data_IF_338214687137
#
_entry.id   IF_338214687137
#
_cell.length_a   1.000
_cell.length_b   1.000
_cell.length_c   1.000
_cell.angle_alpha   90.00
_cell.angle_beta   90.00
_cell.angle_gamma   90.00
#
_symmetry.space_group_name_H-M   'P 1'
#
loop_
_entity.id
_entity.type
_entity.pdbx_description
1 polymer ?
#
# COMPACT_ATOMS: atom_id res chain seq x y z
N UNK A 1 9.61 -12.51 2.28
CA UNK A 1 9.22 -11.95 0.81
C UNK A 1 8.99 -10.30 0.85
N UNK A 2 10.21 -10.36 -0.15
CA UNK A 2 10.41 -8.65 -0.11
C UNK A 2 9.11 -8.09 -1.17
N UNK A 3 8.77 -7.10 -1.10
CA UNK A 3 7.96 -6.68 -2.27
C UNK A 3 9.61 -5.60 -3.39
N UNK A 4 9.67 -6.24 -4.35
CA UNK A 4 10.49 -6.19 -4.97
C UNK A 4 10.72 -6.17 -6.34
N UNK A 5 8.96 -6.08 -6.87
CA UNK A 5 8.86 -6.00 -8.28
C UNK A 5 9.64 -5.26 -8.93
N UNK A 6 9.57 -4.15 -8.57
CA UNK A 6 10.57 -2.95 -9.36
C UNK A 6 11.99 -3.32 -9.58
N UNK A 7 13.03 -3.78 -8.65
CA UNK A 7 13.75 -4.09 -8.65
C UNK A 7 14.04 -5.28 -9.54
N UNK A 8 13.48 -6.07 -9.53
CA UNK A 8 13.07 -7.27 -10.88
C UNK A 8 12.72 -7.04 -12.39
N UNK A 9 11.40 -5.58 -12.63
CA UNK A 9 11.46 -5.05 -13.40
C UNK A 9 12.42 -4.20 -13.90
N UNK A 10 13.40 -3.28 -13.65
CA UNK A 10 14.70 -3.02 -14.08
C UNK A 10 15.94 -3.66 -14.58
N UNK A 11 15.88 -4.59 -14.49
CA UNK A 11 16.84 -6.11 -15.12
C UNK A 11 16.06 -6.48 -16.56
N UNK A 12 15.22 -6.20 -17.10
CA UNK A 12 14.47 -5.67 -18.57
C UNK A 12 15.26 -4.69 -19.34
N UNK A 13 15.24 -4.64 -20.82
CA UNK A 13 16.19 -4.19 -21.68
C UNK A 13 15.05 -2.36 -21.66
N UNK A 14 14.08 -3.02 -21.58
CA UNK A 14 13.30 -1.49 -21.54
C UNK A 14 12.05 -1.35 -20.31
N UNK A 15 12.61 -1.27 -19.26
CA UNK A 15 11.66 -1.42 -18.12
C UNK A 15 10.16 -0.16 -18.05
N UNK A 16 10.71 0.90 -19.00
CA UNK A 16 9.35 1.72 -18.85
C UNK A 16 8.63 1.21 -19.42
N UNK A 17 8.73 0.02 -20.67
CA UNK A 17 7.29 -0.06 -21.46
C UNK A 17 7.02 -1.31 -20.85
N UNK A 18 7.84 -2.09 -19.28
CA UNK A 18 7.00 -3.11 -19.16
C UNK A 18 5.78 -2.32 -18.35
N UNK A 19 5.98 -1.34 -17.85
CA UNK A 19 4.51 -0.62 -17.13
C UNK A 19 3.04 -0.59 -17.85
N UNK A 20 3.30 -0.43 -19.02
CA UNK A 20 1.92 -0.24 -19.69
C UNK A 20 2.05 -1.48 -20.57
N UNK A 21 2.42 -2.93 -20.51
CA UNK A 21 2.74 -4.14 -21.16
C UNK A 21 2.05 -5.14 -19.80
N UNK A 22 0.57 -5.36 -19.60
CA UNK A 22 0.49 -6.83 -18.79
C UNK A 22 0.98 -8.25 -18.78
N UNK A 23 1.28 -8.30 -20.18
CA UNK A 23 2.37 -10.07 -20.75
C UNK A 23 3.37 -9.72 -19.67
N UNK A 24 4.32 -8.48 -19.84
CA UNK A 24 5.23 -8.52 -19.78
C UNK A 24 5.85 -8.37 -18.08
N UNK A 25 4.63 -7.88 -17.77
CA UNK A 25 4.25 -6.92 -16.19
C UNK A 25 4.03 -8.40 -15.45
N UNK A 26 3.23 -9.38 -16.27
CA UNK A 26 2.92 -10.63 -15.59
C UNK A 26 4.31 -11.44 -15.60
N UNK A 27 5.31 -11.73 -16.27
CA UNK A 27 5.96 -12.07 -16.59
C UNK A 27 7.69 -11.73 -15.08
N UNK A 28 7.46 -10.48 -15.20
CA UNK A 28 8.32 -9.75 -14.03
C UNK A 28 7.52 -10.27 -12.82
N UNK A 29 6.63 -9.73 -12.77
CA UNK A 29 5.98 -10.57 -11.06
C UNK A 29 6.18 -12.07 -10.94
N UNK A 30 5.97 -13.11 -11.85
CA UNK A 30 6.39 -14.16 -11.67
C UNK A 30 7.84 -14.47 -11.72
N UNK A 31 8.40 -13.81 -11.93
CA UNK A 31 10.05 -13.97 -12.09
C UNK A 31 10.40 -13.41 -10.43
N UNK A 32 9.92 -12.53 -10.15
CA UNK A 32 10.35 -11.38 -8.92
C UNK A 32 9.86 -13.16 -7.57
N UNK A 33 8.08 -13.52 -7.45
CA UNK A 33 7.98 -14.77 -6.98
C UNK A 33 8.83 -15.60 -6.84
N UNK A 34 9.31 -15.94 -7.95
CA UNK A 34 10.15 -17.38 -8.02
C UNK A 34 11.58 -16.89 -7.71
N UNK A 35 12.18 -16.35 -7.59
CA UNK A 35 13.50 -15.69 -7.59
C UNK A 35 13.70 -15.80 -5.56
N UNK A 36 12.21 -14.95 -5.33
CA UNK A 36 12.61 -15.03 -3.74
C UNK A 36 11.98 -16.36 -3.22
N UNK A 37 11.17 -17.61 -3.49
CA UNK A 37 10.65 -18.43 -3.26
C UNK A 37 9.16 -18.26 -2.02
N UNK A 38 8.15 -17.30 -2.86
CA UNK A 38 7.18 -17.09 -2.27
C UNK A 38 5.98 -17.33 -2.88
N UNK A 39 5.01 -18.07 -2.49
CA UNK A 39 4.08 -17.89 -3.36
C UNK A 39 3.02 -17.02 -3.77
N UNK A 40 3.33 -15.92 -3.11
CA UNK A 40 2.82 -14.15 -3.33
C UNK A 40 3.05 -13.82 -4.38
N UNK A 41 2.31 -13.66 -5.33
CA UNK A 41 3.19 -12.73 -6.24
C UNK A 41 2.53 -11.16 -6.38
N UNK A 42 3.39 -10.46 -5.78
CA UNK A 42 3.19 -9.12 -5.66
C UNK A 42 3.33 -8.08 -6.93
N UNK A 43 2.80 -7.12 -6.80
CA UNK A 43 2.70 -6.57 -8.22
C UNK A 43 3.68 -5.36 -8.18
N UNK A 44 3.93 -4.52 -8.95
CA UNK A 44 4.60 -3.25 -8.89
C UNK A 44 3.84 -2.75 -7.87
N UNK A 45 4.36 -1.63 -7.23
CA UNK A 45 3.79 -0.81 -5.77
C UNK A 45 4.06 0.76 -7.02
N UNK A 46 3.08 0.75 -8.01
CA UNK A 46 2.65 2.11 -8.59
C UNK A 46 1.67 2.41 -7.99
N UNK A 47 1.77 3.00 -6.95
CA UNK A 47 0.43 3.87 -6.10
C UNK A 47 0.11 5.47 -6.43
N UNK A 48 0.10 5.48 -7.73
CA UNK A 48 -0.11 6.41 -8.46
C UNK A 48 -1.74 6.15 -9.71
N UNK A 49 -1.33 5.28 -9.94
CA UNK A 49 -2.76 4.78 -10.84
C UNK A 49 -3.85 5.12 -10.18
N UNK A 50 -4.47 4.86 -9.65
CA UNK A 50 -6.01 5.44 -8.95
C UNK A 50 -6.32 6.74 -8.77
N UNK A 51 -5.07 7.66 -8.68
CA UNK A 51 -4.82 9.40 -8.88
C UNK A 51 -4.72 9.56 -10.72
N UNK A 52 -4.04 8.70 -10.85
CA UNK A 52 -4.25 9.20 -13.02
C UNK A 52 -5.78 8.99 -13.21
N UNK A 53 -6.38 8.05 -13.15
CA UNK A 53 -7.98 7.26 -13.21
C UNK A 53 -8.70 7.82 -12.98
N UNK A 54 -8.99 8.57 -11.18
CA UNK A 54 -9.73 9.39 -11.09
C UNK A 54 -9.66 11.30 -11.73
N UNK A 55 -8.05 11.64 -11.54
CA UNK A 55 -8.31 12.97 -12.93
C UNK A 55 -8.31 12.67 -14.21
N UNK A 56 -8.47 11.20 -15.14
CA UNK A 56 -8.44 11.43 -16.35
C UNK A 56 -10.57 11.82 -16.32
N UNK A 57 -11.03 11.65 -15.33
CA UNK A 57 -12.62 11.56 -14.91
C UNK A 57 -12.67 13.36 -14.90
N UNK A 58 -11.99 14.18 -14.59
CA UNK A 58 -12.03 15.61 -14.53
C UNK A 58 -10.61 15.99 -15.84
N UNK A 59 -10.82 15.13 -16.85
CA UNK A 59 -9.65 15.39 -18.31
C UNK A 59 -8.57 16.01 -17.93
N UNK A 60 -8.08 15.61 -17.07
CA UNK A 60 -6.11 15.63 -16.04
C UNK A 60 -5.93 14.77 -17.09
N UNK A 61 -4.44 15.50 -17.35
CA UNK A 61 -3.76 14.16 -18.17
C UNK A 61 -2.78 13.55 -17.15
N UNK A 62 -2.41 12.06 -17.58
CA UNK A 62 -1.76 11.41 -16.78
C UNK A 62 0.09 12.36 -16.42
N UNK A 63 0.27 12.78 -17.95
CA UNK A 63 1.43 13.37 -17.13
C UNK A 63 1.47 14.39 -16.38
N UNK A 64 0.11 15.61 -16.34
CA UNK A 64 -0.41 16.27 -14.84
C UNK A 64 -0.72 15.87 -13.84
N UNK A 65 -1.49 14.39 -13.90
CA UNK A 65 -1.94 14.16 -12.76
C UNK A 65 -0.76 14.26 -11.48
N UNK A 66 0.40 13.91 -11.45
CA UNK A 66 1.45 13.72 -10.20
C UNK A 66 1.23 14.62 -9.76
N UNK A 67 1.75 15.69 -10.00
CA UNK A 67 1.59 17.55 -9.83
C UNK A 67 0.62 17.91 -9.45
N UNK A 68 -0.64 17.66 -10.00
CA UNK A 68 -1.92 18.11 -9.66
C UNK A 68 -2.44 18.32 -8.49
N UNK A 69 -2.74 19.12 -7.85
CA UNK A 69 -3.90 19.39 -6.29
C UNK A 69 -4.90 20.11 -6.58
N UNK A 70 -6.16 19.53 -6.40
CA UNK A 70 -7.18 20.68 -5.55
C UNK A 70 -7.08 21.72 -5.07
N UNK A 71 -7.01 23.00 -5.35
CA UNK A 71 -6.95 24.18 -4.53
C UNK A 71 -8.37 24.31 -3.63
N UNK A 72 -9.07 24.08 -4.41
CA UNK A 72 -10.26 25.11 -3.57
C UNK A 72 -11.94 23.42 -3.76
N UNK A 73 -12.63 23.59 -3.12
CA UNK A 73 -13.57 22.41 -3.01
C UNK A 73 -14.37 22.63 -4.10
N UNK A 74 -14.73 21.44 -4.50
CA UNK A 74 -15.71 21.09 -6.01
C UNK A 74 -17.07 21.82 -5.71
N UNK A 75 -17.60 22.51 -6.77
CA UNK A 75 -18.90 22.44 -7.01
C UNK A 75 -19.90 21.18 -6.45
N UNK A 76 -20.79 21.08 -6.69
CA UNK A 76 -21.60 19.84 -6.22
C UNK A 76 -21.76 18.89 -7.73
N UNK A 77 -22.15 19.42 -8.84
CA UNK A 77 -21.81 18.22 -10.18
C UNK A 77 -20.82 18.13 -10.58
N UNK A 78 -19.76 18.47 -10.31
CA UNK A 78 -18.79 17.68 -10.17
C UNK A 78 -18.08 17.07 -9.59
N UNK A 79 -18.27 17.07 -8.28
CA UNK A 79 -18.27 16.24 -7.07
C UNK A 79 -18.80 14.82 -7.50
N UNK A 80 -20.12 15.33 -7.73
CA UNK A 80 -21.09 13.67 -7.73
C UNK A 80 -20.49 13.07 -8.97
N UNK A 81 -20.26 13.74 -10.25
CA UNK A 81 -19.44 12.95 -11.29
C UNK A 81 -18.28 12.17 -10.84
N UNK A 82 -17.58 12.82 -9.99
CA UNK A 82 -16.23 12.09 -10.03
C UNK A 82 -16.06 10.93 -8.69
N UNK A 83 -17.56 11.02 -7.70
CA UNK A 83 -18.18 9.75 -6.85
C UNK A 83 -18.49 8.88 -7.62
N UNK A 84 -19.19 9.22 -8.67
CA UNK A 84 -20.37 8.77 -9.46
C UNK A 84 -20.02 7.50 -10.15
N UNK A 85 -20.98 7.44 -10.68
CA UNK A 85 -19.97 5.59 -12.04
C UNK A 85 -19.01 5.81 -13.22
N UNK A 86 -17.97 5.40 -12.99
CA UNK A 86 -16.49 5.90 -13.38
C UNK A 86 -16.97 5.53 -14.71
N UNK A 87 -17.46 5.91 -16.07
CA UNK A 87 -16.85 5.39 -17.23
C UNK A 87 -16.05 5.38 -18.03
N UNK A 88 -15.41 6.25 -17.40
CA UNK A 88 -13.73 6.44 -18.57
C UNK A 88 -12.86 5.37 -18.34
N UNK A 89 -12.57 4.98 -19.48
CA UNK A 89 -11.07 3.86 -19.42
C UNK A 89 -10.54 3.83 -18.77
N UNK A 90 -9.94 2.86 -17.67
CA UNK A 90 -8.53 3.06 -16.73
C UNK A 90 -7.48 3.54 -18.12
N UNK A 91 -6.45 3.75 -17.34
CA UNK A 91 -5.04 4.41 -17.48
C UNK A 91 -4.57 3.02 -18.42
N UNK A 92 -3.47 3.03 -19.27
CA UNK A 92 -2.65 2.12 -19.41
C UNK A 92 -1.50 0.91 -18.50
N UNK A 93 -1.26 1.76 -17.62
CA UNK A 93 -0.74 1.03 -16.25
C UNK A 93 -1.70 0.29 -15.20
N UNK A 94 -2.75 0.69 -15.23
CA UNK A 94 -3.93 -0.16 -14.74
C UNK A 94 -4.32 -1.31 -15.54
N UNK A 95 -4.81 -1.03 -16.87
CA UNK A 95 -5.17 -2.18 -17.54
C UNK A 95 -3.85 -2.98 -17.35
N UNK A 96 -2.81 -2.44 -17.56
CA UNK A 96 -1.45 -3.65 -17.48
C UNK A 96 -1.10 -4.44 -16.12
N UNK A 97 -1.68 -3.72 -15.00
CA UNK A 97 -1.65 -4.19 -13.92
C UNK A 97 -2.90 -5.19 -13.76
N UNK A 98 -4.00 -4.88 -14.24
CA UNK A 98 -5.06 -6.03 -14.15
C UNK A 98 -4.73 -7.17 -15.40
N UNK A 99 -4.31 -6.66 -16.37
CA UNK A 99 -3.74 -8.10 -17.38
C UNK A 99 -2.76 -8.99 -16.89
N UNK A 100 -1.64 -8.23 -15.64
CA UNK A 100 -0.58 -8.95 -15.33
C UNK A 100 -1.44 -10.20 -14.35
N UNK A 101 -2.18 -9.52 -13.34
CA UNK A 101 -2.91 -10.31 -12.34
C UNK A 101 -3.46 -11.34 -13.04
N UNK A 102 -4.23 -11.40 -13.91
CA UNK A 102 -5.24 -12.52 -15.23
C UNK A 102 -3.82 -13.52 -15.35
N UNK A 103 -2.52 -13.10 -16.13
CA UNK A 103 -2.04 -14.23 -16.24
C UNK A 103 -0.89 -14.72 -15.19
N UNK A 104 -0.91 -13.98 -13.80
CA UNK A 104 -0.97 -14.89 -12.82
C UNK A 104 -1.53 -15.76 -12.30
N UNK A 105 -3.01 -15.39 -12.56
CA UNK A 105 -3.95 -15.90 -11.91
C UNK A 105 -3.96 -17.70 -12.28
N UNK A 106 -3.33 -17.78 -13.77
CA UNK A 106 -3.57 -18.70 -14.38
C UNK A 106 -1.99 -19.75 -14.12
N UNK A 107 -1.17 -19.02 -13.06
CA UNK A 107 -0.39 -19.86 -12.29
C UNK A 107 -0.82 -21.01 -10.85
N UNK A 108 -0.98 -22.17 -11.35
CA UNK A 108 -1.79 -22.87 -9.62
C UNK A 108 -1.10 -22.68 -8.45
N UNK A 109 0.45 -22.51 -8.64
CA UNK A 109 1.51 -22.47 -7.45
C UNK A 109 1.53 -21.07 -7.24
N UNK A 110 0.66 -20.38 -7.49
CA UNK A 110 1.00 -18.79 -7.54
C UNK A 110 -0.25 -17.84 -6.82
N UNK A 111 -0.33 -16.91 -5.98
CA UNK A 111 -1.17 -16.27 -5.32
C UNK A 111 -1.20 -14.93 -6.00
N UNK A 112 -2.11 -14.60 -6.81
CA UNK A 112 -2.31 -13.52 -7.75
C UNK A 112 -2.75 -12.34 -6.57
N UNK A 113 -1.89 -11.74 -6.47
CA UNK A 113 -1.79 -10.24 -5.70
C UNK A 113 -2.57 -8.74 -6.29
N UNK A 114 -3.33 -8.30 -5.91
CA UNK A 114 -3.36 -6.96 -6.64
C UNK A 114 -2.98 -6.18 -5.84
N UNK A 115 -3.08 -4.99 -5.73
CA UNK A 115 -2.77 -3.58 -5.09
C UNK A 115 -3.21 -2.82 -5.59
N UNK A 116 -3.40 -1.48 -4.55
CA UNK A 116 -4.24 -0.07 -4.74
C UNK A 116 -3.52 0.73 -3.36
N UNK A 117 -3.57 2.06 -3.80
CA UNK A 117 -3.00 2.85 -2.73
C UNK A 117 -4.64 3.29 -2.05
N UNK A 118 -4.47 3.29 -0.56
CA UNK A 118 -5.48 3.71 0.28
C UNK A 118 -6.11 5.13 -0.08
N UNK A 119 -7.76 4.69 0.60
CA UNK A 119 -8.09 6.05 0.47
C UNK A 119 -7.91 7.19 1.23
N UNK A 120 -7.53 7.44 2.53
CA UNK A 120 -7.23 8.39 3.03
C UNK A 120 -5.51 9.08 2.14
N UNK A 121 -4.50 7.98 1.76
CA UNK A 121 -3.56 7.92 1.51
C UNK A 121 -3.54 8.56 0.29
N UNK A 122 -5.09 8.31 -1.01
CA UNK A 122 -4.65 9.34 -1.97
C UNK A 122 -5.86 10.35 -1.81
N UNK A 123 -6.68 10.51 -1.02
CA UNK A 123 -6.83 11.90 -0.17
C UNK A 123 -6.49 12.91 -0.22
N UNK A 124 -4.62 12.44 0.41
CA UNK A 124 -3.65 13.65 0.80
C UNK A 124 -3.31 13.91 -0.39
N UNK A 125 -3.05 13.35 -1.41
CA UNK A 125 -2.37 12.91 -2.90
C UNK A 125 -3.09 14.24 -3.59
N UNK A 126 -4.49 14.44 -3.65
CA UNK A 126 -5.41 15.24 -4.39
C UNK A 126 -5.59 16.65 -3.67
N UNK A 127 -4.91 17.02 -2.45
CA UNK A 127 -4.53 18.62 -2.00
C UNK A 127 -3.66 18.74 -1.84
N UNK A 128 -2.85 20.39 -1.89
CA UNK A 128 -1.94 20.38 -1.25
C UNK A 128 -1.56 20.94 -0.24
N UNK A 129 -2.38 20.56 0.51
CA UNK A 129 -1.96 21.08 1.99
C UNK A 129 -3.06 19.72 2.96
N UNK A 130 -2.66 18.53 2.67
CA UNK A 130 -3.99 17.84 3.78
C UNK A 130 -3.26 17.99 5.16
N UNK A 131 -2.36 18.21 5.69
CA UNK A 131 -1.55 18.67 7.14
C UNK A 131 -2.70 19.21 7.65
N UNK A 132 -2.76 20.33 7.17
CA UNK A 132 -3.37 21.47 7.86
C UNK A 132 -4.60 21.30 7.95
N UNK A 133 -5.62 20.71 6.72
CA UNK A 133 -7.10 20.39 6.50
C UNK A 133 -7.55 19.17 7.97
N UNK A 134 -6.40 18.18 7.79
CA UNK A 134 -6.53 17.22 8.89
C UNK A 134 -6.43 17.56 10.70
N UNK A 135 -5.53 18.69 10.27
CA UNK A 135 -5.48 19.18 12.38
C UNK A 135 -6.64 19.78 12.29
N UNK A 136 -7.10 21.09 11.10
CA UNK A 136 -8.32 21.56 11.35
C UNK A 136 -9.73 20.91 12.11
N UNK A 137 -9.87 19.89 11.15
CA UNK A 137 -10.98 18.74 10.97
C UNK A 137 -10.66 17.80 12.72
N UNK A 138 -9.23 17.95 12.80
CA UNK A 138 -9.55 16.93 13.78
C UNK A 138 -9.60 17.85 15.63
N UNK A 139 -9.26 19.28 14.92
CA UNK A 139 -9.74 20.19 15.97
C UNK A 139 -11.37 20.18 16.19
N UNK A 140 -12.25 19.63 15.89
CA UNK A 140 -13.79 19.86 15.06
C UNK A 140 -14.01 20.70 14.51
N UNK A 141 -13.35 21.35 13.63
CA UNK A 141 -13.61 21.85 12.47
C UNK A 141 -14.00 21.77 11.20
N UNK A 142 -15.58 22.01 10.97
CA UNK A 142 -16.62 21.05 10.09
C UNK A 142 -16.30 21.61 8.78
N UNK A 143 -16.94 20.60 7.93
CA UNK A 143 -17.32 20.89 5.80
C UNK A 143 -17.69 21.95 6.00
N UNK A 144 -18.71 22.77 6.91
CA UNK A 144 -19.52 23.90 6.53
C UNK A 144 -18.39 25.12 6.89
N UNK A 145 -17.45 25.11 7.64
CA UNK A 145 -16.61 26.24 8.55
C UNK A 145 -15.43 26.35 8.08
N UNK A 146 -15.10 25.21 6.82
CA UNK A 146 -13.62 25.50 6.58
C UNK A 146 -13.31 24.75 4.94
N UNK A 147 -13.53 25.90 4.28
CA UNK A 147 -12.87 25.50 2.68
C UNK A 147 -11.57 24.55 2.44
N UNK A 148 -11.17 24.57 3.30
CA UNK A 148 -10.22 23.63 3.43
C UNK A 148 -10.53 21.94 3.87
N UNK A 149 -11.19 22.18 5.30
CA UNK A 149 -11.78 21.00 5.87
C UNK A 149 -12.70 20.37 4.62
N UNK A 150 -14.28 21.19 3.95
CA UNK A 150 -14.63 20.75 3.26
C UNK A 150 -14.18 20.20 1.76
N UNK A 151 -12.69 20.59 1.42
CA UNK A 151 -12.09 19.71 0.44
C UNK A 151 -11.40 18.37 0.43
N UNK A 152 -10.72 18.84 1.90
CA UNK A 152 -10.60 17.07 2.71
C UNK A 152 -11.49 16.13 2.72
N UNK A 153 -12.95 16.49 3.05
CA UNK A 153 -13.77 15.55 2.57
C UNK A 153 -14.10 14.95 1.42
N UNK A 154 -14.14 16.11 0.42
CA UNK A 154 -14.43 15.92 -1.07
C UNK A 154 -13.30 14.64 -1.72
N UNK A 155 -12.17 15.09 -1.36
CA UNK A 155 -11.12 14.09 -1.43
C UNK A 155 -10.92 13.00 -1.09
N UNK A 156 -11.42 12.77 -0.09
CA UNK A 156 -11.80 11.03 0.77
C UNK A 156 -12.62 10.66 -0.02
N UNK A 157 -14.00 11.32 -0.39
CA UNK A 157 -14.89 10.28 -0.91
C UNK A 157 -14.61 10.24 -2.50
N UNK A 158 -13.76 11.08 -3.39
CA UNK A 158 -13.63 11.26 -4.47
C UNK A 158 -12.22 9.61 -4.59
N UNK A 159 -11.53 9.95 -3.47
CA UNK A 159 -10.34 8.38 -3.58
C UNK A 159 -10.60 6.99 -2.86
N UNK A 160 -12.22 7.39 -2.27
CA UNK A 160 -12.65 5.78 -2.02
C UNK A 160 -13.16 5.56 -3.29
N UNK A 161 -13.69 6.13 -3.77
CA UNK A 161 -14.90 5.69 -5.46
C UNK A 161 -13.32 5.28 -5.85
N UNK A 162 -12.31 5.86 -6.51
CA UNK A 162 -11.63 5.54 -7.59
C UNK A 162 -11.03 4.61 -7.16
N UNK A 163 -10.33 3.79 -5.19
CA UNK A 163 -9.95 3.09 -5.07
C UNK A 163 -11.04 2.00 -5.22
N UNK A 164 -12.09 1.58 -4.85
CA UNK A 164 -13.20 0.69 -4.56
C UNK A 164 -12.89 0.20 -6.69
N UNK A 165 -13.25 1.36 -7.54
CA UNK A 165 -13.25 0.80 -8.63
C UNK A 165 -11.84 0.03 -9.35
N UNK A 166 -10.67 0.69 -8.30
CA UNK A 166 -9.38 -0.14 -9.20
C UNK A 166 -9.53 -1.80 -8.20
N UNK A 167 -10.03 -1.87 -7.06
CA UNK A 167 -10.00 -3.12 -6.35
C UNK A 167 -11.12 -4.34 -7.27
N UNK A 168 -12.00 -3.50 -7.67
CA UNK A 168 -13.38 -4.48 -8.18
C UNK A 168 -12.85 -4.57 -9.60
N UNK A 169 -12.44 -3.95 -10.34
CA UNK A 169 -11.21 -4.32 -11.75
C UNK A 169 -10.35 -5.26 -11.75
N UNK A 170 -9.25 -5.14 -10.36
CA UNK A 170 -8.69 -6.26 -10.08
C UNK A 170 -8.95 -7.43 -9.63
N UNK A 171 -9.75 -7.54 -9.05
CA UNK A 171 -10.71 -8.93 -8.26
C UNK A 171 -11.53 -9.26 -9.88
N UNK A 172 -12.17 -8.40 -10.50
CA UNK A 172 -12.78 -8.91 -12.45
C UNK A 172 -11.54 -10.08 -12.71
N UNK A 173 -10.26 -9.31 -12.43
CA UNK A 173 -9.08 -10.57 -13.20
C UNK A 173 -8.69 -11.57 -12.59
N UNK A 174 -9.37 -11.69 -11.12
CA UNK A 174 -9.05 -13.02 -10.44
C UNK A 174 -7.92 -12.59 -9.76
N UNK A 175 -7.86 -11.41 -9.00
CA UNK A 175 -7.11 -11.14 -7.75
C UNK A 175 -7.45 -11.71 -6.30
N UNK A 176 -6.71 -12.91 -6.11
CA UNK A 176 -7.00 -13.47 -4.50
C UNK A 176 -6.56 -12.61 -3.38
N UNK A 177 -5.79 -11.85 -3.45
CA UNK A 177 -5.70 -10.65 -2.35
C UNK A 177 -5.33 -9.57 -2.84
N UNK A 178 -5.49 -8.47 -2.09
CA UNK A 178 -5.93 -6.98 -2.35
C UNK A 178 -4.67 -6.99 -1.29
N UNK A 179 -3.85 -5.97 -1.70
CA UNK A 179 -2.71 -4.84 -0.83
C UNK A 179 -3.14 -3.63 -0.82
N UNK A 180 -3.73 -3.37 0.18
CA UNK A 180 -4.37 -1.93 0.30
C UNK A 180 -3.17 -1.52 1.45
N UNK A 181 -2.34 -0.40 0.38
CA UNK A 181 -1.51 0.78 1.08
C UNK A 181 -1.43 2.07 1.43
N UNK A 182 -1.46 2.20 2.80
CA UNK A 182 -2.12 3.38 3.54
C UNK A 182 -1.24 4.09 4.16
N UNK A 183 -0.28 4.48 3.42
CA UNK A 183 1.12 5.37 4.46
C UNK A 183 0.72 6.47 5.13
N UNK A 184 -0.40 7.03 4.72
CA UNK A 184 -0.97 8.51 5.16
C UNK A 184 -1.69 8.48 6.60
N UNK A 185 -1.60 7.23 6.82
CA UNK A 185 -2.53 6.67 7.95
C UNK A 185 -2.18 6.49 9.51
N UNK A 186 -1.17 7.96 9.13
CA UNK A 186 0.23 7.71 10.92
C UNK A 186 0.14 9.03 11.75
N UNK A 187 0.77 8.96 12.66
CA UNK A 187 1.10 9.80 13.29
C UNK A 187 1.44 11.54 12.59
N UNK A 188 2.07 11.53 11.14
CA UNK A 188 2.38 12.85 10.62
C UNK A 188 1.06 13.45 10.59
N UNK A 189 -0.17 12.94 9.71
CA UNK A 189 -1.47 13.10 9.42
C UNK A 189 -2.64 13.45 10.21
N UNK A 190 -2.29 11.85 11.63
CA UNK A 190 -3.38 11.84 12.43
C UNK A 190 -2.67 11.89 13.56
N UNK A 191 -3.03 13.45 14.45
CA UNK A 191 -2.36 13.87 15.72
C UNK A 191 -2.66 12.80 17.02
N UNK A 192 -2.13 12.21 17.55
CA UNK A 192 -2.01 11.42 18.28
C UNK A 192 -2.73 12.04 20.06
N UNK A 193 -2.17 13.18 20.01
CA UNK A 193 -3.06 14.22 20.98
C UNK A 193 -4.59 14.69 20.07
N UNK A 194 -4.55 14.54 19.63
CA UNK A 194 -6.24 15.30 19.03
C UNK A 194 -6.76 13.75 19.38
N UNK A 195 -6.53 12.68 19.05
CA UNK A 195 -6.72 11.33 19.31
C UNK A 195 -7.35 11.19 20.81
N UNK A 196 -6.29 10.81 21.71
CA UNK A 196 -6.16 11.47 22.83
C UNK A 196 -7.36 12.18 23.53
N UNK A 197 -7.65 13.15 22.63
CA UNK A 197 -8.71 14.28 23.19
C UNK A 197 -10.18 14.54 22.52
N UNK A 198 -10.05 12.75 22.16
CA UNK A 198 -11.93 12.08 21.47
C UNK A 198 -11.73 12.79 20.38
N UNK A 199 -11.34 13.19 19.47
CA UNK A 199 -11.49 13.59 17.86
C UNK A 199 -11.70 12.57 17.83
N UNK A 200 -12.87 11.95 16.64
CA UNK A 200 -12.75 11.49 15.89
C UNK A 200 -12.48 11.01 14.52
N UNK A 201 -11.12 11.81 13.85
CA UNK A 201 -10.96 12.15 13.10
C UNK A 201 -10.27 10.91 12.08
N UNK A 202 -9.42 9.98 12.66
CA UNK A 202 -8.75 8.27 12.59
C UNK A 202 -9.85 7.87 12.36
N UNK A 203 -11.07 7.35 12.81
CA UNK A 203 -11.94 6.86 12.47
C UNK A 203 -12.88 7.35 10.91
N UNK A 204 -13.05 8.36 10.89
CA UNK A 204 -13.84 8.82 9.73
C UNK A 204 -12.75 9.32 8.57
N UNK A 205 -11.65 9.39 8.86
CA UNK A 205 -10.64 9.59 7.54
C UNK A 205 -10.10 8.37 7.10
N UNK A 206 -9.67 7.37 7.74
CA UNK A 206 -9.16 5.76 8.23
C UNK A 206 -10.02 4.91 8.24
N UNK A 207 -10.53 4.68 9.29
CA UNK A 207 -10.92 3.32 9.95
C UNK A 207 -12.48 2.66 8.91
N UNK A 208 -13.38 4.36 8.67
CA UNK A 208 -14.86 3.68 8.29
C UNK A 208 -14.09 3.63 6.72
N UNK A 209 -13.21 4.17 5.69
CA UNK A 209 -13.35 4.21 4.06
C UNK A 209 -12.43 3.08 4.22
N UNK A 210 -11.68 2.18 5.26
CA UNK A 210 -10.96 0.83 4.75
C UNK A 210 -11.84 -0.38 5.14
N UNK A 211 -12.88 0.23 6.54
CA UNK A 211 -13.45 -0.80 6.95
C UNK A 211 -15.05 -1.34 5.45
N UNK A 212 -14.98 -0.09 4.55
CA UNK A 212 -16.03 -0.23 3.17
C UNK A 212 -15.13 -1.08 2.35
N UNK A 213 -13.92 -0.81 2.10
CA UNK A 213 -13.14 -1.60 1.60
C UNK A 213 -12.90 -3.14 1.35
N UNK A 214 -13.02 -3.39 3.15
CA UNK A 214 -12.73 -4.50 3.68
C UNK A 214 -14.40 -5.45 3.19
N UNK A 215 -15.31 -4.95 3.99
CA UNK A 215 -16.51 -5.60 3.35
C UNK A 215 -16.38 -5.60 2.00
N UNK A 216 -16.58 -4.84 1.15
CA UNK A 216 -16.13 -5.52 -0.62
C UNK A 216 -15.48 -6.65 -0.93
N UNK A 217 -14.46 -6.27 -0.19
CA UNK A 217 -13.47 -7.20 -0.55
C UNK A 217 -13.68 -9.13 -0.11
N UNK A 218 -14.49 -8.85 1.21
CA UNK A 218 -14.85 -9.96 1.97
C UNK A 218 -16.12 -10.47 0.75
N UNK A 219 -17.11 -9.65 0.56
CA UNK A 219 -17.98 -9.91 -0.67
C UNK A 219 -17.50 -10.62 -1.69
N UNK A 220 -16.49 -10.36 -2.09
CA UNK A 220 -15.85 -11.14 -3.24
C UNK A 220 -14.86 -12.29 -3.25
N UNK A 221 -14.78 -12.51 -1.88
CA UNK A 221 -13.76 -13.80 -1.43
C UNK A 221 -12.66 -13.59 -1.81
N UNK A 222 -11.89 -12.32 -1.35
CA UNK A 222 -10.56 -11.62 -1.59
C UNK A 222 -9.73 -11.46 -0.08
N UNK A 223 -8.91 -11.99 -0.32
CA UNK A 223 -7.99 -11.70 0.98
C UNK A 223 -7.73 -10.38 1.07
N UNK A 224 -7.68 -9.01 2.32
CA UNK A 224 -6.51 -8.02 2.41
C UNK A 224 -5.82 -8.41 2.87
N UNK A 225 -4.48 -7.23 2.29
CA UNK A 225 -3.35 -7.40 2.53
C UNK A 225 -3.65 -5.98 3.33
N UNK A 226 -2.96 -5.40 4.59
CA UNK A 226 -3.52 -4.00 4.80
C UNK A 226 -1.39 -3.56 4.77
N UNK A 227 -1.25 -2.68 4.16
CA UNK A 227 -0.22 -2.04 4.95
C UNK A 227 0.42 -1.01 4.81
N UNK A 228 0.51 -0.46 5.80
CA UNK A 228 0.93 0.96 6.11
C UNK A 228 2.58 1.05 6.80
N UNK A 229 4.12 1.64 6.06
CA UNK A 229 4.91 1.82 6.48
C UNK A 229 4.81 3.14 7.14
N UNK A 230 3.76 3.89 7.68
CA UNK A 230 4.02 4.94 8.34
C UNK A 230 4.50 5.27 9.70
N UNK A 231 4.56 5.58 10.61
CA UNK A 231 4.98 5.62 11.91
C UNK A 231 4.16 5.85 13.15
N UNK A 232 3.19 4.47 13.25
CA UNK A 232 2.15 4.31 13.89
C UNK A 232 2.52 4.53 15.43
N UNK A 233 1.20 4.74 16.22
CA UNK A 233 1.16 4.61 17.38
C UNK A 233 0.02 3.29 17.64
N UNK A 234 0.11 2.54 18.63
CA UNK A 234 -0.47 1.46 19.58
C UNK A 234 -1.48 1.30 18.89
N UNK A 235 -2.23 1.99 19.64
CA UNK A 235 -3.59 2.60 19.33
C UNK A 235 -4.05 1.96 17.75
N UNK A 236 -3.06 3.08 16.98
CA UNK A 236 -3.68 2.52 15.66
C UNK A 236 -3.27 1.17 14.92
N UNK A 237 -1.78 0.72 15.48
CA UNK A 237 -1.95 -0.79 14.83
C UNK A 237 -3.28 -1.95 15.63
N UNK A 238 -3.44 -1.27 16.73
CA UNK A 238 -4.62 -2.31 17.48
C UNK A 238 -5.89 -2.08 16.74
N UNK A 239 -6.19 -0.98 16.56
CA UNK A 239 -7.67 -1.00 15.29
C UNK A 239 -7.56 -1.37 14.00
N UNK A 240 -6.02 -1.67 13.24
CA UNK A 240 -6.01 -2.02 11.73
C UNK A 240 -6.02 -3.28 12.22
N UNK A 241 -5.19 -3.83 13.04
CA UNK A 241 -5.20 -5.71 13.52
C UNK A 241 -6.45 -6.58 13.46
N UNK A 242 -7.22 -5.26 14.64
CA UNK A 242 -8.30 -6.00 15.30
C UNK A 242 -10.28 -5.24 14.54
N UNK A 243 -10.10 -4.86 13.75
CA UNK A 243 -10.91 -3.98 12.98
C UNK A 243 -11.04 -4.15 11.80
N UNK A 244 -10.48 -3.67 11.26
CA UNK A 244 -10.11 -4.16 9.82
C UNK A 244 -9.82 -5.29 9.74
N UNK A 245 -8.88 -6.51 10.89
CA UNK A 245 -9.07 -7.66 11.00
C UNK A 245 -8.22 -8.09 9.45
N UNK A 246 -7.02 -7.47 8.78
CA UNK A 246 -6.60 -8.09 7.18
C UNK A 246 -5.99 -9.47 7.66
N UNK A 247 -5.87 -10.36 6.72
CA UNK A 247 -4.93 -11.66 6.23
C UNK A 247 -3.65 -11.27 6.99
N UNK A 248 -3.25 -10.61 6.14
CA UNK A 248 -1.96 -10.54 6.15
C UNK A 248 -2.23 -8.60 6.80
N UNK A 249 -1.15 -8.54 8.18
CA UNK A 249 -1.12 -6.90 8.28
C UNK A 249 0.89 -6.70 7.95
N UNK A 250 1.28 -5.58 7.23
CA UNK A 250 2.47 -5.18 6.92
C UNK A 250 2.66 -3.83 7.42
N UNK A 251 3.48 -3.88 8.54
CA UNK A 251 3.84 -2.53 9.11
C UNK A 251 5.33 -1.96 8.71
N UNK A 252 5.66 -0.72 8.83
CA UNK A 252 7.06 -0.54 8.72
C UNK A 252 7.93 -0.98 9.80
N UNK A 253 9.10 -0.11 9.39
CA UNK A 253 10.48 -0.74 10.35
C UNK A 253 10.68 0.21 11.48
N UNK A 254 9.45 1.19 12.04
CA UNK A 254 9.42 2.39 12.71
C UNK A 254 8.83 1.37 14.46
N UNK A 255 8.44 0.22 13.71
CA UNK A 255 7.33 -0.74 14.28
C UNK A 255 8.57 -2.17 14.70
N UNK A 256 8.39 -2.98 16.14
CA UNK A 256 8.83 -4.20 16.42
C UNK A 256 8.12 -5.49 16.65
N UNK A 257 7.56 -5.93 15.21
CA UNK A 257 6.85 -7.28 15.14
C UNK A 257 6.42 -7.74 16.28
N UNK A 258 7.63 -8.24 17.01
CA UNK A 258 7.38 -9.13 18.18
C UNK A 258 6.94 -8.25 19.04
N UNK A 259 6.91 -7.32 19.52
CA UNK A 259 6.66 -6.06 20.43
C UNK A 259 5.03 -6.11 20.30
N UNK A 260 4.94 -5.72 18.80
CA UNK A 260 3.29 -5.29 18.33
C UNK A 260 2.63 -7.00 18.15
N UNK A 261 2.94 -8.10 18.47
CA UNK A 261 2.56 -9.42 18.42
C UNK A 261 1.03 -9.58 19.42
N UNK A 262 1.07 -9.12 20.85
CA UNK A 262 0.87 -9.27 21.18
C UNK A 262 -0.73 -8.60 21.81
N UNK A 263 -0.56 -7.37 20.25
CA UNK A 263 -2.01 -6.78 20.37
C UNK A 263 -2.96 -7.47 19.31
N UNK A 264 -2.18 -8.29 18.43
CA UNK A 264 -2.58 -8.82 16.32
C UNK A 264 -3.27 -10.07 16.74
N UNK A 265 -4.71 -10.45 16.95
CA UNK A 265 -5.02 -11.23 16.61
C UNK A 265 -4.08 -12.39 15.57
N UNK A 266 -3.76 -13.76 16.24
CA UNK A 266 -2.93 -15.22 16.19
C UNK A 266 -3.80 -15.57 14.73
N UNK A 267 -4.87 -15.28 13.98
CA UNK A 267 -5.10 -15.46 12.81
C UNK A 267 -4.63 -14.52 11.32
N UNK A 268 -4.60 -13.23 12.54
CA UNK A 268 -3.87 -12.27 11.06
C UNK A 268 -2.25 -12.14 11.11
N UNK A 269 -1.60 -12.64 10.01
CA UNK A 269 0.07 -12.73 9.50
C UNK A 269 0.33 -11.73 9.91
N UNK A 270 1.80 -11.41 10.45
CA UNK A 270 2.64 -9.94 10.27
C UNK A 270 3.39 -10.18 9.35
N UNK A 271 3.77 -8.97 8.47
CA UNK A 271 4.31 -9.34 7.41
C UNK A 271 5.84 -7.56 7.28
N UNK A 272 6.96 -8.38 7.22
CA UNK A 272 7.82 -7.58 7.41
C UNK A 272 8.96 -7.74 8.08
N UNK A 273 10.08 -7.20 8.70
CA UNK A 273 9.62 -5.34 8.29
C UNK A 273 11.40 -4.76 8.65
N UNK A 274 12.03 -5.26 7.58
CA UNK A 274 13.32 -5.21 7.21
C UNK A 274 13.50 -3.58 6.47
N UNK A 275 14.56 -2.84 6.89
CA UNK A 275 14.39 -1.25 6.55
C UNK A 275 15.13 -1.02 5.19
N UNK A 276 14.46 -1.52 4.35
CA UNK A 276 14.92 -1.93 2.83
C UNK A 276 15.20 -0.50 2.23
N UNK A 277 14.72 0.48 2.51
CA UNK A 277 15.23 2.02 2.29
C UNK A 277 16.78 2.36 2.71
N UNK A 278 16.86 1.62 3.22
CA UNK A 278 18.54 2.07 4.08
C UNK A 278 19.48 0.97 3.04
N UNK A 279 19.12 0.21 2.04
CA UNK A 279 19.68 -0.69 1.84
C UNK A 279 20.46 -0.08 0.37
N UNK A 280 20.60 1.01 0.06
CA UNK A 280 21.08 1.75 -0.94
C UNK A 280 22.38 2.06 -0.69
N UNK A 281 22.91 2.26 0.46
CA UNK A 281 24.38 2.39 1.05
C UNK A 281 25.19 1.41 1.90
N UNK A 282 26.03 0.94 2.25
CA UNK A 282 26.94 0.15 3.06
C UNK A 282 27.40 1.25 4.21
N UNK A 283 27.35 2.55 4.05
CA UNK A 283 27.40 3.33 5.46
C UNK A 283 25.80 3.24 5.93
N UNK A 284 25.24 3.68 4.92
CA UNK A 284 23.25 3.34 6.02
C UNK A 284 23.35 1.95 6.48
N UNK A 285 23.64 0.57 5.86
CA UNK A 285 23.24 -0.39 6.15
C UNK A 285 24.20 -1.74 5.61
N UNK A 286 25.51 -1.88 6.32
CA UNK A 286 26.28 -2.47 5.31
C UNK A 286 25.39 -4.33 5.49
N UNK A 287 25.86 -5.38 4.80
CA UNK A 287 25.15 -6.64 4.79
C UNK A 287 25.23 -7.23 6.36
N UNK A 288 26.35 -7.25 6.49
CA UNK A 288 26.22 -7.50 8.06
C UNK A 288 24.99 -7.46 9.06
N UNK A 289 24.90 -5.99 9.09
CA UNK A 289 23.60 -5.47 9.77
C UNK A 289 22.44 -6.00 9.01
N UNK A 290 22.35 -5.95 7.78
CA UNK A 290 20.98 -6.87 6.99
C UNK A 290 20.83 -8.41 8.00
N UNK A 291 21.55 -8.90 7.98
CA UNK A 291 22.08 -10.17 8.36
C UNK A 291 21.56 -10.60 10.01
N UNK A 292 21.99 -9.18 10.72
CA UNK A 292 22.03 -9.36 12.13
C UNK A 292 20.37 -9.05 12.43
N UNK A 293 20.00 -8.04 11.77
CA UNK A 293 18.44 -7.42 12.31
C UNK A 293 17.61 -8.78 11.08
N UNK A 294 18.16 -9.41 10.60
CA UNK A 294 16.85 -10.38 9.92
C UNK A 294 16.71 -11.91 10.84
N UNK A 295 18.28 -12.38 11.44
CA UNK A 295 18.21 -12.89 12.58
C UNK A 295 17.35 -12.76 13.89
N UNK A 296 18.10 -11.56 13.75
CA UNK A 296 17.09 -10.88 15.19
C UNK A 296 15.11 -10.97 14.94
N UNK A 297 14.63 -10.10 14.00
CA UNK A 297 13.00 -10.17 13.25
C UNK A 297 13.10 -11.78 13.84
N UNK A 298 13.65 -13.00 12.63
CA UNK A 298 13.20 -14.25 12.90
C UNK A 298 13.55 -14.98 14.23
N UNK A 299 14.37 -14.49 14.98
CA UNK A 299 14.03 -15.52 16.62
C UNK A 299 13.41 -14.97 17.12
N UNK A 300 12.98 -13.54 17.24
CA UNK A 300 12.19 -12.73 17.78
C UNK A 300 10.37 -13.11 17.85
N UNK A 301 10.25 -13.46 16.67
CA UNK A 301 9.04 -13.72 16.01
C UNK A 301 8.76 -15.14 16.44
N UNK A 302 9.72 -16.06 16.32
CA UNK A 302 9.54 -17.41 16.63
C UNK A 302 9.30 -17.70 17.85
N UNK A 303 10.07 -16.75 19.07
CA UNK A 303 9.99 -16.73 20.53
C UNK A 303 8.73 -16.22 20.71
N UNK A 304 7.77 -15.22 20.15
CA UNK A 304 6.75 -14.77 20.78
C UNK A 304 5.38 -15.96 19.98
N UNK A 305 5.68 -16.40 18.65
CA UNK A 305 4.97 -17.22 18.53
C UNK A 305 3.71 -16.79 17.30
N UNK A 306 3.93 -15.78 17.19
CA UNK A 306 2.74 -15.30 16.20
C UNK A 306 3.10 -15.31 14.57
N UNK A 307 2.14 -15.53 13.97
CA UNK A 307 2.53 -15.98 12.48
C UNK A 307 3.26 -14.77 11.96
N UNK A 308 4.18 -15.28 10.55
CA UNK A 308 4.68 -14.42 10.54
C UNK A 308 5.43 -14.60 9.40
N UNK A 309 5.68 -13.55 8.41
CA UNK A 309 6.17 -13.47 6.86
C UNK A 309 7.44 -12.73 6.82
N UNK A 310 8.72 -13.06 6.78
CA UNK A 310 9.90 -12.13 6.45
C UNK A 310 10.00 -11.33 5.63
N UNK A 311 9.50 -10.01 5.44
CA UNK A 311 10.00 -9.37 3.99
C UNK A 311 10.78 -7.49 4.48
N UNK A 312 10.01 -6.90 3.43
CA UNK A 312 10.57 -5.52 3.69
C UNK A 312 9.61 -5.12 4.50
N UNK A 313 10.24 -3.40 4.75
CA UNK A 313 8.86 -2.76 5.17
C UNK A 313 7.94 -1.80 4.37
N UNK A 314 8.40 -1.53 3.45
CA UNK A 314 7.81 -1.13 2.10
C UNK A 314 8.45 -1.71 0.86
N UNK A 315 8.16 -0.91 -0.18
CA UNK A 315 8.80 -1.38 -1.83
C UNK A 315 10.35 -0.93 -1.79
N UNK A 316 11.06 -2.38 -2.26
CA UNK A 316 12.56 -2.28 -2.13
C UNK A 316 13.05 -1.44 -3.70
N UNK A 317 13.63 -0.10 -3.35
CA UNK A 317 13.65 0.81 -4.56
C UNK A 317 14.75 0.77 -5.17
N UNK A 318 14.62 1.01 -6.46
CA UNK A 318 15.36 0.92 -7.79
C UNK A 318 16.31 2.52 -7.75
N UNK A 319 17.75 1.95 -7.37
CA UNK A 319 18.09 3.17 -7.14
C UNK A 319 19.77 2.60 -8.06
N UNK A 320 19.52 3.76 -9.47
CA UNK A 320 20.73 3.16 -10.32
C UNK A 320 22.38 2.50 -10.24
N UNK A 321 22.87 3.57 -9.41
CA UNK A 321 23.77 3.54 -8.80
C UNK A 321 24.07 2.42 -8.00
N UNK A 322 23.32 1.99 -6.73
CA UNK A 322 23.05 1.26 -6.14
C UNK A 322 22.42 -0.15 -6.37
N UNK A 323 22.57 -0.27 -7.67
CA UNK A 323 21.61 -1.94 -7.62
C UNK A 323 22.08 -3.49 -7.83
N UNK A 324 23.52 -3.02 -7.35
CA UNK A 324 23.86 -4.37 -7.31
C UNK A 324 24.03 -4.50 -5.46
N UNK A 325 24.43 -3.62 -5.42
CA UNK A 325 24.02 -3.48 -3.79
C UNK A 325 23.07 -3.70 -2.55
N UNK A 326 21.63 -3.10 -3.51
CA UNK A 326 20.31 -3.24 -2.96
C UNK A 326 19.96 -4.77 -3.26
N UNK A 327 20.32 -5.51 -4.52
CA UNK A 327 20.32 -7.16 -4.51
C UNK A 327 21.01 -7.75 -3.87
N UNK A 328 22.23 -7.70 -3.78
CA UNK A 328 23.15 -8.40 -2.70
C UNK A 328 22.39 -8.28 -1.05
N UNK A 329 21.65 -7.44 -0.68
CA UNK A 329 20.97 -6.79 0.61
C UNK A 329 19.78 -7.78 0.92
N UNK A 330 19.15 -7.67 -0.30
CA UNK A 330 17.87 -7.87 -0.60
C UNK A 330 18.18 -9.89 -0.43
N UNK A 331 19.22 -10.48 -1.33
CA UNK A 331 19.27 -11.82 -1.57
C UNK A 331 20.01 -12.20 -0.28
N UNK A 332 20.96 -11.01 0.96
CA UNK A 332 21.47 -11.74 2.17
C UNK A 332 20.32 -12.06 3.23
N UNK A 333 19.29 -11.05 2.76
CA UNK A 333 17.85 -11.06 3.87
C UNK A 333 17.24 -12.44 3.69
N UNK A 334 16.74 -12.49 2.15
CA UNK A 334 15.89 -13.76 1.65
C UNK A 334 16.84 -15.48 1.77
N UNK A 335 17.60 -15.22 2.10
CA UNK A 335 18.56 -16.67 2.35
C UNK A 335 18.36 -17.00 3.93
N UNK A 336 18.30 -16.11 4.44
CA UNK A 336 17.86 -16.32 6.17
C UNK A 336 16.21 -16.80 5.98
N UNK A 337 15.78 -16.85 5.16
CA UNK A 337 14.20 -17.10 5.07
C UNK A 337 13.93 -18.52 5.70
N UNK A 338 12.99 -18.88 6.56
CA UNK A 338 13.05 -20.29 6.48
C UNK A 338 12.45 -21.07 5.45
N UNK A 339 13.09 -22.79 5.12
CA UNK A 339 12.57 -23.06 3.98
C UNK A 339 11.34 -23.79 4.43
N UNK A 340 10.35 -23.59 3.61
CA UNK A 340 9.06 -24.01 3.67
C UNK A 340 8.93 -25.78 3.35
N UNK A 341 9.22 -26.34 4.76
CA UNK A 341 9.04 -28.00 4.53
C UNK A 341 7.68 -28.43 3.80
#
# INVERSE_FOLDING_TARGET
MPIGTDLVMHEESEPEKVRDNGSRLGRVIERSARRWGTPLAVPLMDLRLEKIDLLAMAAISATDAEAFHFTAPLDEAKFAALCGEQTTPLCPGSIARDEAIACIRARPDLIAVGMAIGPFSLATRLMADPIAAAAMAGSGVEPGESAEVKLLWQCLHMAEAAVLRSVQSQIAQGAQAIMICEPAACKAYISPRQMKAGSNLFERLVMEPNLRLKAALDEAGCDLIFHDCGELIDDMVEAFANRIHPKILSLGSSRKLWEDAHMVPGDVVLYGNLPTRSFYSDGAMPVDEVIRRTDELIANMKACGHPHILGSECDVLFVPEAQETIRKKVDAMMARAPVSS
#
